data_IF_752431140233
#
_entry.id   IF_752431140233
#
_cell.length_a   1.000
_cell.length_b   1.000
_cell.length_c   1.000
_cell.angle_alpha   90.00
_cell.angle_beta   90.00
_cell.angle_gamma   90.00
#
_symmetry.space_group_name_H-M   'P 1'
#
loop_
_entity.id
_entity.type
_entity.pdbx_description
1 polymer ?
#
# COMPACT_ATOMS: atom_id res chain seq x y z
N UNK A 1 26.28 16.09 27.66
CA UNK A 1 25.73 16.72 26.63
C UNK A 1 26.35 15.38 25.37
N UNK A 2 25.32 14.23 24.59
CA UNK A 2 25.46 14.19 24.00
C UNK A 2 26.96 14.26 22.41
N UNK A 3 27.55 14.02 22.29
CA UNK A 3 28.83 14.24 21.55
C UNK A 3 28.18 13.39 20.31
N UNK A 4 27.79 14.44 18.97
CA UNK A 4 28.00 13.93 17.87
C UNK A 4 29.01 12.85 17.13
N UNK A 5 28.90 12.35 16.61
CA UNK A 5 30.23 11.20 16.28
C UNK A 5 31.40 11.87 15.33
N UNK A 6 30.49 13.22 14.80
CA UNK A 6 31.51 13.87 13.86
C UNK A 6 32.24 15.11 14.70
N UNK A 7 31.90 15.31 15.36
CA UNK A 7 32.18 16.70 16.57
C UNK A 7 33.55 16.85 16.49
N UNK A 8 34.16 17.73 16.08
CA UNK A 8 34.99 18.48 15.95
C UNK A 8 35.38 19.39 16.65
N UNK A 9 35.24 20.14 17.92
CA UNK A 9 35.05 21.10 18.80
C UNK A 9 34.37 22.17 18.09
N UNK A 10 33.08 22.70 17.19
CA UNK A 10 32.28 23.33 16.78
C UNK A 10 31.15 23.04 17.26
N UNK A 11 30.69 23.79 18.19
CA UNK A 11 29.47 24.36 18.61
C UNK A 11 28.32 24.32 17.37
N UNK A 12 27.60 23.37 17.16
CA UNK A 12 26.53 23.62 15.92
C UNK A 12 25.68 24.53 16.67
N UNK A 13 25.16 25.49 15.59
CA UNK A 13 24.50 26.51 15.45
C UNK A 13 22.85 25.84 15.84
N UNK A 14 22.15 25.98 16.51
CA UNK A 14 21.08 25.60 17.37
C UNK A 14 20.04 25.33 16.43
N UNK A 15 20.16 26.81 15.31
CA UNK A 15 19.27 27.23 14.01
C UNK A 15 19.49 26.15 12.54
N UNK A 16 20.89 26.21 12.75
CA UNK A 16 21.27 25.16 11.48
C UNK A 16 20.85 23.60 12.14
N UNK A 17 21.12 23.12 13.01
CA UNK A 17 20.60 21.89 13.59
C UNK A 17 19.09 21.25 13.19
N UNK A 18 18.33 22.30 13.58
CA UNK A 18 16.71 22.67 13.62
C UNK A 18 16.85 22.52 12.42
N UNK A 19 17.20 23.20 11.41
CA UNK A 19 17.24 23.18 9.91
C UNK A 19 17.10 22.11 8.99
N UNK A 20 18.59 21.25 9.74
CA UNK A 20 19.02 19.93 8.97
C UNK A 20 18.51 18.65 9.34
N UNK A 21 18.34 18.69 10.70
CA UNK A 21 17.71 17.56 11.59
C UNK A 21 16.18 17.05 11.18
N UNK A 22 14.95 18.39 11.39
CA UNK A 22 14.06 18.93 10.54
C UNK A 22 13.14 17.82 11.51
N UNK A 23 12.58 17.04 10.71
CA UNK A 23 11.17 15.97 11.02
C UNK A 23 12.39 14.51 11.36
N UNK A 24 13.43 14.56 10.82
CA UNK A 24 14.39 13.31 10.58
C UNK A 24 13.95 12.40 11.95
N UNK A 25 14.25 12.78 13.47
CA UNK A 25 14.21 11.98 14.24
C UNK A 25 12.54 10.97 14.39
N UNK A 26 11.82 12.01 14.30
CA UNK A 26 9.74 11.55 14.30
C UNK A 26 9.89 10.38 13.15
N UNK A 27 11.12 10.43 12.09
CA UNK A 27 10.70 9.64 10.70
C UNK A 27 11.44 8.73 11.26
N UNK A 28 12.15 8.59 11.96
CA UNK A 28 13.34 7.23 12.26
C UNK A 28 12.32 6.95 13.33
N UNK A 29 11.13 6.91 13.85
CA UNK A 29 10.73 6.18 14.95
C UNK A 29 9.98 4.77 14.00
N UNK A 30 9.87 5.10 12.97
CA UNK A 30 9.09 4.44 11.97
C UNK A 30 10.37 3.05 11.68
N UNK A 31 11.72 3.06 11.63
CA UNK A 31 12.93 2.49 11.09
C UNK A 31 13.37 1.98 12.20
N UNK A 32 12.90 2.44 13.46
CA UNK A 32 13.70 1.43 14.75
C UNK A 32 13.61 0.40 15.30
N UNK A 33 12.94 -0.58 14.58
CA UNK A 33 12.85 -1.99 15.21
C UNK A 33 14.01 -2.65 13.87
N UNK A 34 13.79 -1.61 12.71
CA UNK A 34 14.41 -2.15 11.32
C UNK A 34 15.61 -2.35 11.28
N UNK A 35 16.23 -1.15 11.73
CA UNK A 35 17.31 -0.62 12.41
C UNK A 35 18.34 -1.74 13.22
N UNK A 36 17.64 -2.23 14.15
CA UNK A 36 18.35 -3.15 15.25
C UNK A 36 18.33 -4.59 14.65
N UNK A 37 16.98 -5.21 13.69
CA UNK A 37 17.60 -6.25 12.86
C UNK A 37 18.55 -5.80 11.45
N UNK A 38 18.27 -5.18 10.91
CA UNK A 38 20.14 -4.60 10.38
C UNK A 38 21.07 -4.85 11.10
N UNK A 39 21.56 -4.48 12.50
CA UNK A 39 22.23 -4.48 13.74
C UNK A 39 22.62 -5.97 13.62
N UNK A 40 21.68 -6.72 13.98
CA UNK A 40 21.74 -8.17 14.15
C UNK A 40 22.47 -8.95 13.38
N UNK A 41 22.24 -8.76 11.59
CA UNK A 41 22.24 -9.39 11.09
C UNK A 41 24.19 -8.55 10.74
N UNK A 42 24.15 -7.52 10.39
CA UNK A 42 25.79 -7.11 10.58
C UNK A 42 27.07 -7.37 11.50
N UNK A 43 25.99 -7.41 12.82
CA UNK A 43 27.08 -8.32 14.02
C UNK A 43 27.62 -9.44 13.29
N UNK A 44 26.71 -10.41 13.20
CA UNK A 44 26.94 -11.45 13.12
C UNK A 44 27.98 -12.00 12.21
N UNK A 45 27.61 -11.14 10.96
CA UNK A 45 28.06 -11.21 9.87
C UNK A 45 30.13 -10.60 10.50
N UNK A 46 29.64 -9.47 10.82
CA UNK A 46 31.05 -9.06 11.40
C UNK A 46 32.07 -9.93 12.33
N UNK A 47 31.66 -10.95 12.88
CA UNK A 47 32.18 -12.15 13.75
C UNK A 47 32.54 -13.17 12.68
N UNK A 48 31.73 -13.49 11.77
CA UNK A 48 32.48 -14.63 10.52
C UNK A 48 33.79 -14.19 10.22
N UNK A 49 34.02 -12.87 10.02
CA UNK A 49 34.86 -12.35 9.54
C UNK A 49 35.98 -11.75 10.42
N UNK A 50 35.94 -12.17 11.74
CA UNK A 50 37.04 -11.78 12.93
C UNK A 50 36.80 -10.41 13.24
N UNK A 51 36.54 -9.35 12.92
CA UNK A 51 35.66 -8.53 13.42
C UNK A 51 35.33 -8.59 15.40
N UNK A 52 34.28 -9.41 15.04
CA UNK A 52 34.20 -9.63 16.57
C UNK A 52 34.47 -10.40 17.28
N UNK A 53 34.47 -10.93 18.22
CA UNK A 53 34.57 -12.34 18.91
C UNK A 53 33.30 -12.95 18.97
N UNK A 54 33.10 -14.51 19.66
CA UNK A 54 31.96 -14.97 19.81
C UNK A 54 31.35 -14.41 20.99
N UNK A 55 32.28 -14.42 22.12
CA UNK A 55 31.60 -13.72 23.05
C UNK A 55 31.07 -12.17 23.08
N UNK A 56 32.04 -11.35 22.37
CA UNK A 56 31.28 -9.83 21.67
C UNK A 56 30.16 -10.07 21.17
N UNK A 57 30.14 -10.93 20.21
CA UNK A 57 28.57 -11.06 19.24
C UNK A 57 27.33 -11.66 20.21
N UNK A 58 27.92 -12.46 21.44
CA UNK A 58 26.70 -12.90 22.09
C UNK A 58 26.02 -11.66 23.33
N UNK A 59 26.91 -10.95 23.29
CA UNK A 59 26.52 -9.80 24.63
C UNK A 59 26.01 -8.53 23.62
N UNK A 60 26.15 -8.40 22.53
CA UNK A 60 25.76 -7.23 21.69
C UNK A 60 24.07 -7.93 21.53
N UNK A 61 24.25 -9.17 20.82
CA UNK A 61 23.00 -9.52 20.17
C UNK A 61 21.93 -10.09 20.92
N UNK A 62 22.26 -9.85 22.47
CA UNK A 62 21.31 -10.08 23.70
C UNK A 62 21.06 -7.93 24.27
N UNK A 63 21.81 -7.32 24.05
CA UNK A 63 21.61 -6.05 24.34
C UNK A 63 20.63 -5.52 22.78
N UNK A 64 20.69 -5.89 21.60
CA UNK A 64 20.03 -5.54 20.24
C UNK A 64 18.90 -5.52 20.51
N UNK A 65 18.17 -7.33 21.15
CA UNK A 65 16.88 -7.90 21.28
C UNK A 65 16.11 -7.30 22.89
N UNK A 66 17.41 -6.51 23.66
CA UNK A 66 16.30 -5.64 24.99
C UNK A 66 16.02 -4.39 23.73
N UNK A 67 16.66 -3.78 23.15
CA UNK A 67 16.28 -2.60 22.74
C UNK A 67 15.19 -2.64 21.78
N UNK A 68 15.01 -3.97 20.45
CA UNK A 68 13.88 -4.70 20.01
C UNK A 68 12.68 -4.74 21.21
N UNK A 69 12.61 -5.48 21.90
CA UNK A 69 11.64 -5.57 22.86
C UNK A 69 11.02 -3.71 23.15
N UNK A 70 12.17 -2.81 23.88
CA UNK A 70 11.74 -1.72 24.65
C UNK A 70 11.04 -1.13 23.24
N UNK A 71 11.20 -1.03 22.16
CA UNK A 71 10.94 -0.38 20.57
C UNK A 71 9.18 -1.02 20.55
N UNK A 72 9.21 -2.55 20.40
CA UNK A 72 7.46 -2.98 20.37
C UNK A 72 6.89 -2.62 21.72
N UNK A 73 7.26 -2.34 22.51
CA UNK A 73 6.55 -1.66 24.01
C UNK A 73 6.81 0.17 23.46
N UNK A 74 6.82 0.37 22.71
CA UNK A 74 6.78 2.12 22.68
C UNK A 74 7.84 2.95 23.90
N UNK A 75 8.99 2.01 24.38
CA UNK A 75 9.80 2.59 25.04
C UNK A 75 10.87 3.63 24.89
N UNK A 76 11.16 3.22 23.37
CA UNK A 76 12.18 3.55 22.70
C UNK A 76 11.95 5.26 22.43
N UNK A 77 13.14 5.66 22.88
CA UNK A 77 13.01 7.08 22.13
C UNK A 77 14.22 7.41 22.01
N UNK A 78 14.37 8.78 20.60
CA UNK A 78 15.59 9.11 20.33
C UNK A 78 15.61 10.55 21.25
N UNK A 79 16.96 10.44 21.77
CA UNK A 79 16.84 11.60 23.17
C UNK A 79 17.24 12.89 22.35
N UNK A 80 17.07 13.62 22.96
CA UNK A 80 17.68 15.29 22.55
C UNK A 80 19.13 15.36 22.46
N UNK A 81 19.33 15.78 21.46
CA UNK A 81 20.63 15.98 21.15
C UNK A 81 21.31 14.52 20.15
N UNK A 82 20.64 14.05 20.12
CA UNK A 82 20.58 12.55 18.93
C UNK A 82 19.90 12.86 17.62
N UNK A 83 20.96 12.66 16.46
CA UNK A 83 20.62 12.94 15.36
C UNK A 83 19.93 11.86 14.81
N UNK A 84 19.63 10.72 14.98
CA UNK A 84 18.92 9.93 14.41
C UNK A 84 18.74 7.95 14.58
N UNK A 85 18.16 7.51 14.40
CA UNK A 85 18.42 6.23 15.32
C UNK A 85 19.37 5.65 15.45
N UNK A 86 19.97 5.25 13.94
CA UNK A 86 21.47 4.53 14.76
C UNK A 86 22.31 4.97 15.55
N UNK A 87 22.30 6.31 15.65
CA UNK A 87 23.15 7.30 16.84
C UNK A 87 22.93 6.68 18.14
N UNK A 88 21.34 6.51 17.97
CA UNK A 88 20.59 6.40 19.67
C UNK A 88 20.98 4.65 19.84
N UNK A 89 20.91 3.69 18.81
CA UNK A 89 21.05 2.23 19.42
C UNK A 89 22.85 2.34 19.76
N UNK A 90 23.40 2.45 19.01
CA UNK A 90 24.95 2.70 19.39
C UNK A 90 25.16 3.54 20.05
N UNK A 91 24.07 4.26 20.97
CA UNK A 91 24.63 5.30 22.20
C UNK A 91 24.61 4.37 23.66
N UNK A 92 23.01 3.30 23.22
CA UNK A 92 22.68 2.56 24.22
C UNK A 92 23.48 1.39 24.30
N UNK A 93 23.94 0.82 23.24
CA UNK A 93 25.18 0.05 23.00
C UNK A 93 26.39 0.27 24.05
N UNK A 94 26.80 1.49 23.44
CA UNK A 94 28.15 2.07 24.30
C UNK A 94 27.77 2.52 25.73
N UNK A 95 26.84 2.73 26.16
CA UNK A 95 26.45 3.11 27.83
C UNK A 95 26.18 1.86 28.15
N UNK A 96 25.74 0.48 27.88
CA UNK A 96 25.93 -0.91 28.52
C UNK A 96 27.07 -2.03 28.06
N UNK A 97 27.82 -1.32 27.14
CA UNK A 97 28.70 -2.67 26.90
C UNK A 97 29.86 -1.82 26.52
N UNK A 98 30.18 -0.64 26.81
CA UNK A 98 31.72 0.41 26.34
C UNK A 98 32.16 0.26 25.23
N UNK A 99 33.44 -0.32 25.27
CA UNK A 99 33.81 -0.30 23.85
C UNK A 99 33.54 -1.44 22.99
N UNK A 100 33.18 -2.74 23.01
CA UNK A 100 32.08 -3.37 22.74
C UNK A 100 31.19 -2.69 21.70
N UNK A 101 30.36 -1.75 22.75
CA UNK A 101 29.01 -1.56 21.99
C UNK A 101 29.59 -0.87 20.72
N UNK A 102 30.67 0.24 20.82
CA UNK A 102 31.32 1.18 19.57
C UNK A 102 31.26 0.44 18.01
N UNK A 103 31.69 -0.95 18.50
CA UNK A 103 32.35 -2.11 17.09
C UNK A 103 31.33 -2.53 16.38
N UNK A 104 29.84 -1.80 16.75
CA UNK A 104 28.93 -2.57 15.31
C UNK A 104 29.25 -1.76 14.46
N UNK A 105 29.58 -0.38 14.56
CA UNK A 105 30.25 0.78 13.27
C UNK A 105 31.03 0.16 12.01
N UNK A 106 31.66 -0.68 12.94
CA UNK A 106 32.74 -1.09 11.58
C UNK A 106 32.09 -1.72 10.52
N UNK A 107 32.96 -1.56 9.30
CA UNK A 107 32.56 -1.55 8.27
C UNK A 107 31.09 -0.74 7.17
N UNK A 108 30.18 -0.57 8.17
CA UNK A 108 29.11 0.36 7.25
C UNK A 108 29.07 1.80 7.40
N UNK A 109 28.20 2.16 7.20
CA UNK A 109 28.21 3.62 6.87
C UNK A 109 26.84 4.05 7.47
N UNK A 110 25.53 5.65 7.81
CA UNK A 110 24.67 5.65 7.99
C UNK A 110 23.72 5.63 6.92
N UNK A 111 24.52 6.04 5.96
CA UNK A 111 23.68 5.51 4.59
C UNK A 111 23.47 4.18 4.03
N UNK A 112 24.37 3.17 4.24
CA UNK A 112 23.47 1.99 3.93
C UNK A 112 22.87 1.48 5.02
N UNK A 113 22.85 1.89 6.43
CA UNK A 113 22.03 1.38 7.42
C UNK A 113 20.80 2.00 7.12
N UNK A 114 20.73 3.25 6.83
CA UNK A 114 18.95 3.93 6.80
C UNK A 114 18.33 2.76 5.12
N UNK A 115 19.19 2.73 4.39
CA UNK A 115 19.03 1.83 3.16
C UNK A 115 18.24 0.89 3.45
N UNK A 116 19.08 -0.01 4.44
CA UNK A 116 18.57 -1.84 5.26
C UNK A 116 17.35 -1.61 5.40
N UNK A 117 17.57 -0.34 6.78
CA UNK A 117 15.94 -0.24 7.34
C UNK A 117 14.88 0.20 6.64
N UNK A 118 14.73 1.23 5.67
CA UNK A 118 13.99 1.61 4.64
C UNK A 118 13.56 0.31 3.83
N UNK A 119 14.27 -0.61 3.70
CA UNK A 119 13.45 -1.30 3.00
C UNK A 119 13.43 -2.92 3.55
N UNK A 120 13.67 -2.89 4.79
CA UNK A 120 13.20 -3.62 6.09
C UNK A 120 11.61 -3.57 6.31
N UNK A 121 11.33 -2.26 6.34
CA UNK A 121 9.94 -1.27 6.74
C UNK A 121 9.54 -0.99 5.33
N UNK A 122 9.68 -1.43 4.31
CA UNK A 122 9.09 -0.95 3.04
C UNK A 122 8.11 -2.64 2.82
N UNK A 123 9.48 -3.92 3.41
CA UNK A 123 9.14 -5.19 3.18
C UNK A 123 7.69 -5.53 3.93
N UNK A 124 7.97 -5.09 4.90
CA UNK A 124 6.62 -5.47 6.16
C UNK A 124 5.08 -4.38 6.03
N UNK A 125 5.32 -3.16 5.34
CA UNK A 125 3.88 -2.38 5.05
C UNK A 125 3.96 -2.63 3.97
N UNK A 126 4.48 -3.60 2.43
CA UNK A 126 3.74 -3.74 1.89
C UNK A 126 2.95 -5.50 1.93
N UNK A 127 3.80 -6.25 2.57
CA UNK A 127 2.60 -7.38 3.23
C UNK A 127 1.58 -6.80 4.01
N UNK A 128 1.83 -5.57 4.70
CA UNK A 128 0.31 -5.17 5.51
C UNK A 128 -0.79 -4.33 4.68
N UNK A 129 -0.30 -3.98 3.57
CA UNK A 129 -1.07 -3.18 2.94
C UNK A 129 -1.70 -4.22 1.61
N UNK A 130 -0.95 -5.35 1.08
CA UNK A 130 -1.18 -6.62 0.35
C UNK A 130 -2.36 -7.19 1.21
N UNK A 131 -2.05 -7.23 2.47
CA UNK A 131 -3.26 -8.49 3.46
C UNK A 131 -4.40 -8.08 3.70
N UNK A 132 -4.25 -6.32 3.31
CA UNK A 132 -5.77 -5.49 3.67
C UNK A 132 -6.18 -5.38 2.07
N UNK A 133 -5.65 -5.23 1.47
CA UNK A 133 -6.33 -5.65 -0.26
C UNK A 133 -6.79 -6.51 -0.34
N UNK A 134 -6.66 -8.13 -0.08
CA UNK A 134 -7.05 -9.14 -0.04
C UNK A 134 -8.13 -9.25 0.72
N UNK A 135 -7.91 -8.73 1.86
CA UNK A 135 -9.22 -8.73 2.60
C UNK A 135 -10.56 -8.13 2.06
N UNK A 136 -10.29 -7.05 1.54
CA UNK A 136 -11.27 -5.97 0.45
C UNK A 136 -11.48 -6.63 -0.16
N UNK A 137 -10.78 -7.16 -1.42
CA UNK A 137 -11.14 -7.90 -2.23
C UNK A 137 -11.89 -9.29 -2.67
N UNK A 138 -11.65 -9.93 -1.09
CA UNK A 138 -12.72 -10.97 -0.74
C UNK A 138 -13.96 -10.69 -0.66
N UNK A 139 -14.34 -9.23 0.53
CA UNK A 139 -15.56 -8.75 0.86
C UNK A 139 -16.45 -8.39 -0.90
N UNK A 140 -15.95 -7.64 -1.63
CA UNK A 140 -16.41 -7.24 -2.86
C UNK A 140 -16.31 -8.69 -4.00
N UNK A 141 -15.92 -9.78 -3.42
CA UNK A 141 -16.14 -10.93 -4.41
C UNK A 141 -17.49 -11.60 -3.67
N UNK A 142 -17.43 -11.83 -2.56
CA UNK A 142 -18.34 -12.18 -1.76
C UNK A 142 -19.60 -11.30 -1.76
N UNK A 143 -19.34 -10.20 -1.75
CA UNK A 143 -20.92 -9.44 -2.14
C UNK A 143 -21.37 -9.44 -3.99
N UNK A 144 -20.05 -9.97 -5.07
CA UNK A 144 -20.52 -10.24 -6.06
C UNK A 144 -21.23 -10.99 -6.72
N UNK A 145 -20.85 -12.35 -5.51
CA UNK A 145 -21.42 -13.69 -6.03
C UNK A 145 -23.02 -13.28 -5.23
N UNK A 146 -23.11 -12.57 -4.12
CA UNK A 146 -24.61 -12.32 -3.35
C UNK A 146 -25.16 -11.94 -4.30
N UNK A 147 -25.50 -11.00 -5.11
CA UNK A 147 -25.86 -9.65 -5.63
C UNK A 147 -25.90 -9.80 -7.36
N UNK A 148 -25.45 -11.09 -7.15
CA UNK A 148 -24.90 -11.40 -9.09
C UNK A 148 -26.37 -11.20 -9.84
N UNK A 149 -27.61 -11.35 -9.40
CA UNK A 149 -28.55 -11.18 -10.06
C UNK A 149 -29.48 -10.13 -9.68
N UNK A 150 -29.40 -9.36 -9.14
CA UNK A 150 -29.94 -8.10 -8.81
C UNK A 150 -29.51 -7.02 -9.68
N UNK A 151 -30.26 -6.70 -10.95
CA UNK A 151 -30.19 -5.85 -11.83
C UNK A 151 -29.88 -4.27 -11.08
N UNK A 152 -29.22 -3.25 -11.91
CA UNK A 152 -28.87 -2.19 -11.64
C UNK A 152 -28.60 -1.39 -13.02
N UNK A 153 -29.18 -0.06 -12.60
CA UNK A 153 -28.98 0.60 -14.24
C UNK A 153 -27.25 1.21 -14.57
N UNK A 154 -27.00 0.75 -15.77
CA UNK A 154 -25.52 1.19 -16.14
C UNK A 154 -25.57 2.58 -16.82
N UNK A 155 -24.62 3.19 -16.43
CA UNK A 155 -24.19 4.11 -16.40
C UNK A 155 -23.52 4.81 -17.58
N UNK A 156 -23.87 5.57 -18.75
CA UNK A 156 -22.52 6.01 -19.99
C UNK A 156 -22.95 7.16 -19.55
N UNK A 157 -21.59 8.50 -20.07
CA UNK A 157 -22.34 10.02 -19.91
C UNK A 157 -23.07 10.48 -18.03
N UNK A 158 -22.81 9.74 -17.84
CA UNK A 158 -24.10 10.17 -16.29
C UNK A 158 -25.15 10.05 -16.84
N UNK A 159 -25.68 9.32 -18.20
CA UNK A 159 -27.26 9.01 -18.98
C UNK A 159 -27.40 7.45 -18.35
N UNK A 160 -28.57 6.84 -18.12
CA UNK A 160 -29.24 5.25 -18.62
C UNK A 160 -29.15 5.03 -19.44
N UNK A 161 -28.10 4.23 -19.50
CA UNK A 161 -27.51 3.01 -21.12
C UNK A 161 -28.29 2.11 -20.77
N UNK A 162 -27.43 0.69 -19.88
CA UNK A 162 -27.97 -0.80 -20.23
C UNK A 162 -28.17 -0.95 -18.91
N UNK A 163 -28.66 -2.50 -19.06
CA UNK A 163 -28.20 -3.14 -17.92
C UNK A 163 -27.75 -3.50 -17.20
N UNK A 164 -27.13 -3.57 -15.76
CA UNK A 164 -26.13 -3.75 -14.73
C UNK A 164 -26.39 -4.81 -14.27
N UNK A 165 -25.61 -5.01 -13.19
CA UNK A 165 -25.73 -5.51 -11.88
C UNK A 165 -25.08 -5.17 -11.17
N UNK A 166 -25.33 -5.45 -9.13
CA UNK A 166 -24.88 -5.03 -8.65
C UNK A 166 -23.80 -6.26 -8.51
N UNK A 167 -23.78 -7.43 -8.98
CA UNK A 167 -22.64 -8.26 -8.99
C UNK A 167 -21.75 -7.91 -9.81
N UNK A 168 -21.82 -7.08 -11.31
CA UNK A 168 -21.12 -6.71 -11.78
C UNK A 168 -20.30 -5.57 -11.36
N UNK A 169 -20.99 -4.55 -10.30
CA UNK A 169 -20.30 -3.86 -9.70
C UNK A 169 -19.20 -4.14 -8.97
N UNK A 170 -19.74 -4.66 -7.72
CA UNK A 170 -18.36 -5.44 -6.88
C UNK A 170 -17.28 -6.18 -7.77
N UNK A 171 -17.99 -6.99 -9.00
CA UNK A 171 -16.88 -7.82 -9.17
C UNK A 171 -15.70 -7.00 -10.30
N UNK A 172 -16.00 -5.72 -10.90
CA UNK A 172 -15.39 -4.68 -11.61
C UNK A 172 -14.33 -4.14 -10.25
N UNK A 173 -14.66 -3.82 -9.42
CA UNK A 173 -13.16 -3.40 -7.88
C UNK A 173 -12.61 -4.51 -7.51
N UNK A 174 -13.25 -5.83 -7.10
CA UNK A 174 -11.89 -6.65 -7.25
C UNK A 174 -11.31 -7.04 -8.27
N UNK A 175 -11.82 -7.03 -9.09
CA UNK A 175 -10.85 -7.26 -10.60
C UNK A 175 -9.30 -6.00 -10.57
N UNK A 176 -10.08 -4.87 -10.42
CA UNK A 176 -9.36 -3.63 -10.22
C UNK A 176 -8.01 -3.98 -9.67
N UNK A 177 -8.37 -4.46 -8.30
CA UNK A 177 -7.73 -4.99 -6.97
C UNK A 177 -6.58 -5.74 -7.63
N UNK A 178 -7.25 -6.93 -8.28
CA UNK A 178 -6.03 -7.32 -8.60
C UNK A 178 -4.75 -7.56 -9.71
N UNK A 179 -4.98 -6.23 -10.58
CA UNK A 179 -3.97 -5.53 -11.54
C UNK A 179 -3.27 -4.72 -10.39
N UNK A 180 -3.88 -4.05 -9.00
CA UNK A 180 -2.95 -3.10 -8.42
C UNK A 180 -2.48 -3.69 -7.45
N UNK A 181 -2.55 -5.04 -7.21
CA UNK A 181 -1.67 -6.17 -6.63
C UNK A 181 -0.33 -6.76 -7.40
N UNK A 182 -0.52 -6.73 -8.18
CA UNK A 182 0.74 -7.64 -9.54
C UNK A 182 1.29 -6.38 -9.24
N UNK A 183 0.99 -4.61 -9.47
CA UNK A 183 1.85 -3.54 -9.36
C UNK A 183 2.91 -3.64 -7.77
N UNK A 184 1.85 -3.59 -6.93
CA UNK A 184 2.39 -3.82 -5.71
C UNK A 184 3.07 -4.94 -5.48
N UNK A 185 2.99 -6.25 -6.48
CA UNK A 185 4.04 -7.29 -6.44
C UNK A 185 5.72 -6.88 -6.78
N UNK A 186 5.56 -6.37 -8.23
CA UNK A 186 6.50 -5.74 -8.84
C UNK A 186 7.06 -4.85 -7.95
N UNK A 187 6.81 -4.08 -7.43
CA UNK A 187 7.39 -2.81 -6.35
C UNK A 187 8.07 -3.63 -5.41
N UNK A 188 7.49 -4.46 -4.74
CA UNK A 188 7.94 -5.47 -3.75
C UNK A 188 9.25 -6.37 -3.75
N UNK A 189 9.36 -6.53 -5.06
CA UNK A 189 10.63 -7.53 -5.96
C UNK A 189 11.62 -6.68 -5.96
N UNK A 190 11.57 -5.51 -6.34
CA UNK A 190 12.71 -4.43 -6.43
C UNK A 190 12.95 -3.97 -5.30
N UNK A 191 11.98 -3.58 -4.33
CA UNK A 191 12.19 -3.49 -2.78
C UNK A 191 13.24 -4.64 -2.64
N UNK A 192 12.80 -5.94 -1.88
CA UNK A 192 13.74 -7.21 -1.89
C UNK A 192 14.89 -7.52 -2.04
N UNK A 193 15.89 -6.48 -1.77
CA UNK A 193 17.34 -6.69 -2.23
C UNK A 193 17.49 -6.14 -1.45
N UNK A 194 19.18 -6.84 -0.75
CA UNK A 194 19.80 -6.17 -0.08
C UNK A 194 20.55 -5.34 0.03
N UNK A 195 20.79 -4.24 0.34
CA UNK A 195 21.82 -3.21 0.46
C UNK A 195 23.23 -3.03 1.35
N UNK A 196 22.99 -3.73 2.50
CA UNK A 196 23.91 -3.58 3.57
C UNK A 196 25.08 -4.34 3.02
N UNK A 197 26.28 -3.57 3.51
CA UNK A 197 27.53 -3.64 3.69
C UNK A 197 28.09 -2.67 1.87
N UNK A 198 27.29 -2.26 1.26
CA UNK A 198 27.41 -0.74 0.23
C UNK A 198 28.27 0.20 1.11
N UNK A 199 28.19 0.21 2.23
CA UNK A 199 28.78 1.28 3.12
C UNK A 199 28.74 2.77 2.97
N UNK A 200 29.47 3.74 2.67
CA UNK A 200 29.27 5.16 1.95
C UNK A 200 28.70 5.06 0.18
N UNK A 201 28.43 3.89 0.43
CA UNK A 201 28.03 3.50 -1.15
C UNK A 201 29.48 3.34 -2.79
N UNK A 202 30.35 2.96 -2.37
CA UNK A 202 31.83 2.36 -2.71
C UNK A 202 32.15 1.09 -2.10
N UNK A 203 31.63 0.32 -1.18
CA UNK A 203 32.35 -0.44 -0.54
C UNK A 203 33.16 -0.31 0.63
N UNK A 204 33.98 -1.66 1.23
CA UNK A 204 34.78 -1.28 2.20
C UNK A 204 35.93 -2.19 1.54
N UNK A 205 37.28 -1.96 2.54
CA UNK A 205 38.12 -3.11 2.78
C UNK A 205 37.89 -4.10 3.52
N UNK A 206 37.47 -4.05 4.15
CA UNK A 206 36.82 -5.33 5.43
C UNK A 206 36.11 -6.10 4.35
N UNK A 207 36.54 -7.59 4.45
CA UNK A 207 35.82 -8.62 3.53
C UNK A 207 34.62 -9.04 3.92
N UNK A 208 33.55 -7.62 3.56
CA UNK A 208 32.14 -8.21 4.28
C UNK A 208 31.19 -9.21 3.33
N UNK A 209 30.87 -10.19 4.52
CA UNK A 209 30.09 -10.85 3.59
C UNK A 209 28.51 -10.46 3.29
N UNK A 210 28.20 -9.63 2.06
CA UNK A 210 26.94 -9.47 1.76
C UNK A 210 25.81 -10.98 1.95
N UNK A 211 26.81 -11.47 0.91
CA UNK A 211 25.49 -12.92 1.04
C UNK A 211 24.66 -13.34 2.17
N UNK A 212 25.70 -13.50 3.04
CA UNK A 212 25.56 -14.01 4.48
C UNK A 212 24.39 -12.62 5.09
N UNK A 213 24.52 -11.42 4.92
CA UNK A 213 23.37 -10.79 5.50
C UNK A 213 22.22 -10.67 4.85
N UNK A 214 22.23 -10.90 3.41
CA UNK A 214 21.36 -11.14 2.56
C UNK A 214 20.12 -12.32 3.24
N UNK A 215 20.97 -13.34 3.56
CA UNK A 215 20.16 -14.66 4.27
C UNK A 215 19.46 -14.26 5.46
N UNK A 216 20.81 -13.45 6.50
CA UNK A 216 19.91 -13.60 7.81
C UNK A 216 19.12 -12.59 7.42
N UNK A 217 18.92 -11.48 6.58
CA UNK A 217 17.62 -11.02 6.48
C UNK A 217 16.60 -11.05 6.07
N UNK A 218 16.04 -12.28 5.14
CA UNK A 218 15.67 -12.95 4.35
C UNK A 218 15.25 -12.11 3.13
N UNK A 219 16.22 -11.74 2.42
CA UNK A 219 16.10 -10.83 0.97
C UNK A 219 15.98 -11.80 0.27
N UNK A 220 15.64 -11.56 -1.15
CA UNK A 220 15.95 -12.76 -2.32
C UNK A 220 17.19 -12.20 -2.87
N UNK A 221 17.61 -11.26 -2.59
CA UNK A 221 18.77 -11.34 -3.55
C UNK A 221 19.11 -10.15 -2.58
N UNK A 222 20.76 -9.37 -3.28
CA UNK A 222 21.92 -8.08 -2.88
C UNK A 222 21.52 -7.20 -3.95
N UNK A 223 21.65 -5.30 -3.87
CA UNK A 223 22.26 -4.82 -4.84
C UNK A 223 23.78 -4.82 -4.84
N UNK A 224 23.96 -5.82 -5.85
CA UNK A 224 25.07 -6.42 -6.07
C UNK A 224 26.51 -5.27 -6.37
N UNK A 225 25.96 -4.33 -7.27
CA UNK A 225 26.70 -2.79 -7.41
C UNK A 225 26.64 -1.80 -6.32
N UNK A 226 27.46 -1.33 -5.33
CA UNK A 226 27.55 -0.95 -4.48
C UNK A 226 26.98 0.65 -4.24
N UNK A 227 27.56 1.18 -5.67
CA UNK A 227 27.50 2.76 -5.81
C UNK A 227 25.30 2.26 -6.37
N UNK A 228 25.34 1.31 -7.09
CA UNK A 228 23.41 1.77 -7.37
C UNK A 228 23.30 0.84 -5.99
N UNK A 229 23.36 0.41 -4.66
CA UNK A 229 22.89 0.36 -3.75
C UNK A 229 22.67 1.79 -3.36
N UNK A 230 23.16 2.65 -3.52
CA UNK A 230 23.23 3.73 -3.15
C UNK A 230 22.13 4.77 -4.04
N UNK A 231 21.76 4.73 -5.50
CA UNK A 231 21.37 5.24 -5.97
C UNK A 231 20.07 4.44 -6.16
N UNK A 232 19.61 3.20 -5.43
CA UNK A 232 18.49 2.74 -4.95
C UNK A 232 17.47 3.91 -4.07
N UNK A 233 18.28 5.02 -2.95
CA UNK A 233 17.49 5.45 -2.41
C UNK A 233 16.56 6.79 -3.25
N UNK A 234 15.03 6.30 -2.32
CA UNK A 234 14.70 7.22 -3.15
C UNK A 234 13.70 6.57 -4.68
N UNK A 235 14.28 6.13 -5.56
CA UNK A 235 13.80 5.26 -6.52
C UNK A 235 13.37 3.87 -6.20
N UNK A 236 13.44 3.27 -4.67
CA UNK A 236 13.09 2.41 -4.48
C UNK A 236 11.42 2.87 -3.47
N UNK A 237 11.68 3.78 -3.07
CA UNK A 237 10.33 4.35 -2.32
C UNK A 237 9.59 4.95 -3.60
N UNK A 238 9.76 5.75 -4.70
CA UNK A 238 8.92 6.33 -5.89
C UNK A 238 8.31 5.14 -6.42
N UNK A 239 9.27 3.84 -6.64
CA UNK A 239 8.35 2.38 -7.43
C UNK A 239 7.45 1.89 -6.55
N UNK A 240 7.58 2.46 -5.08
CA UNK A 240 6.50 1.53 -4.41
C UNK A 240 5.54 2.70 -4.57
N UNK A 241 5.18 3.68 -4.38
CA UNK A 241 4.69 4.81 -4.26
C UNK A 241 3.48 4.92 -5.48
N UNK A 242 3.83 4.32 -6.98
CA UNK A 242 3.65 4.29 -7.57
C UNK A 242 2.33 2.89 -7.51
N UNK A 243 3.05 1.74 -6.92
CA UNK A 243 1.69 1.01 -6.23
C UNK A 243 0.92 1.14 -5.65
N UNK A 244 1.29 2.09 -4.11
CA UNK A 244 0.18 2.65 -3.29
C UNK A 244 -0.74 3.31 -3.84
N UNK A 245 -0.29 4.31 -5.08
CA UNK A 245 -1.06 5.48 -6.03
C UNK A 245 -1.98 4.70 -6.92
N UNK A 246 -2.03 3.76 -6.96
CA UNK A 246 -2.48 2.92 -8.34
C UNK A 246 -4.08 1.84 -6.95
N UNK A 247 -3.87 1.56 -5.83
CA UNK A 247 -4.75 1.30 -5.07
C UNK A 247 -5.08 2.39 -4.66
N UNK A 248 -4.66 3.51 -4.36
CA UNK A 248 -5.46 4.61 -4.03
C UNK A 248 -6.40 4.94 -5.26
N UNK A 249 -5.85 5.03 -6.52
CA UNK A 249 -7.31 5.31 -7.34
C UNK A 249 -7.89 4.27 -7.48
N UNK A 250 -7.78 2.81 -7.12
CA UNK A 250 -9.04 2.06 -7.13
C UNK A 250 -9.86 2.40 -6.31
N UNK A 251 -9.31 2.73 -4.83
CA UNK A 251 -10.03 3.03 -4.16
C UNK A 251 -11.25 4.47 -3.85
N UNK A 252 -10.14 5.63 -4.78
CA UNK A 252 -11.05 6.87 -5.12
C UNK A 252 -12.12 6.97 -5.75
N UNK A 253 -11.92 5.82 -6.61
CA UNK A 253 -13.25 6.20 -7.95
C UNK A 253 -14.37 4.95 -6.83
N UNK A 254 -13.96 3.90 -6.30
CA UNK A 254 -14.98 2.82 -5.54
C UNK A 254 -15.73 4.18 -4.37
N UNK A 255 -15.23 4.93 -3.42
CA UNK A 255 -15.89 5.38 -2.42
C UNK A 255 -16.21 7.05 -3.38
N UNK A 256 -16.15 7.35 -4.91
CA UNK A 256 -17.17 8.38 -5.46
C UNK A 256 -18.44 7.35 -5.87
N UNK A 257 -18.60 6.37 -6.62
CA UNK A 257 -19.53 5.51 -6.81
C UNK A 257 -20.66 5.39 -5.92
N UNK A 258 -19.68 5.00 -4.24
CA UNK A 258 -20.43 4.32 -3.53
C UNK A 258 -21.30 6.11 -2.68
N UNK A 259 -20.74 7.02 -3.26
CA UNK A 259 -21.06 8.16 -2.30
C UNK A 259 -22.08 8.65 -3.38
N UNK A 260 -22.04 8.60 -5.03
CA UNK A 260 -23.15 8.77 -5.44
C UNK A 260 -24.57 8.13 -5.72
N UNK A 261 -24.16 6.43 -5.60
CA UNK A 261 -25.14 5.91 -5.13
C UNK A 261 -25.92 5.67 -4.07
N UNK A 262 -25.66 6.03 -3.26
CA UNK A 262 -25.89 6.63 -1.99
C UNK A 262 -26.59 7.71 -1.63
N UNK A 263 -26.82 8.73 -2.44
CA UNK A 263 -27.41 9.92 -2.86
C UNK A 263 -28.58 9.72 -2.96
N UNK A 264 -29.47 10.91 -2.05
CA UNK A 264 -31.13 10.65 -2.61
C UNK A 264 -31.79 10.47 -3.96
N UNK A 265 -31.04 11.50 -5.12
CA UNK A 265 -31.45 10.88 -6.31
C UNK A 265 -31.31 9.49 -6.96
N UNK A 266 -30.53 8.90 -6.87
CA UNK A 266 -29.94 7.83 -6.94
C UNK A 266 -30.54 6.17 -5.98
N UNK A 267 -30.31 6.69 -5.09
CA UNK A 267 -30.93 5.76 -3.92
C UNK A 267 -30.80 4.60 -4.37
N UNK A 268 -29.34 3.62 -4.85
CA UNK A 268 -29.29 2.65 -5.13
C UNK A 268 -28.33 1.81 -3.97
N UNK A 269 -27.93 2.56 -3.22
CA UNK A 269 -27.07 1.53 -1.60
C UNK A 269 -27.68 2.46 -0.75
N UNK A 270 -27.32 1.71 0.53
CA UNK A 270 -27.42 2.55 1.65
C UNK A 270 -26.08 2.20 2.74
N UNK A 271 -25.81 2.99 2.59
CA UNK A 271 -24.50 3.11 4.07
C UNK A 271 -25.33 2.43 5.40
N UNK A 272 -24.27 1.76 6.34
CA UNK A 272 -24.22 1.90 7.56
C UNK A 272 -24.63 3.32 8.43
N UNK A 273 -25.77 2.88 9.21
CA UNK A 273 -25.75 4.11 9.81
C UNK A 273 -24.46 4.98 10.83
N UNK A 274 -23.64 4.01 11.72
CA UNK A 274 -22.21 4.32 12.00
C UNK A 274 -21.34 5.11 11.15
N UNK A 275 -21.70 4.49 9.90
CA UNK A 275 -20.84 4.87 8.77
C UNK A 275 -20.91 6.70 7.95
N UNK A 276 -21.85 7.38 8.84
CA UNK A 276 -22.68 8.47 7.90
C UNK A 276 -22.67 9.62 9.17
N UNK A 277 -22.82 10.34 9.02
CA UNK A 277 -22.87 11.46 9.90
C UNK A 277 -24.29 12.20 9.37
N UNK A 278 -24.94 12.98 11.06
CA UNK A 278 -26.15 13.75 10.83
C UNK A 278 -25.92 15.33 10.36
N UNK A 279 -26.82 16.22 10.62
CA UNK A 279 -27.10 17.65 10.05
C UNK A 279 -27.71 17.87 11.57
N UNK A 280 -26.72 18.82 12.01
CA UNK A 280 -27.36 19.90 13.11
C UNK A 280 -28.32 20.50 12.99
N UNK A 281 -29.17 20.96 11.88
CA UNK A 281 -30.38 21.15 11.28
C UNK A 281 -31.37 20.68 10.03
N UNK A 282 -31.18 19.49 9.83
CA UNK A 282 -31.68 18.72 8.51
C UNK A 282 -31.80 17.09 9.16
N UNK A 283 -32.60 17.42 9.92
CA UNK A 283 -32.89 15.35 11.22
C UNK A 283 -32.71 13.96 9.80
N UNK A 284 -32.92 14.49 9.09
CA UNK A 284 -33.02 13.57 7.53
C UNK A 284 -31.84 13.24 7.01
N UNK A 285 -30.97 14.48 7.21
CA UNK A 285 -29.74 13.96 6.39
C UNK A 285 -29.07 13.21 6.73
N UNK A 286 -28.16 12.26 5.98
CA UNK A 286 -26.86 11.07 6.26
C UNK A 286 -25.80 11.48 5.17
N UNK A 287 -24.81 11.96 5.56
CA UNK A 287 -23.79 12.22 5.37
C UNK A 287 -22.78 10.91 5.03
N UNK A 288 -22.10 10.89 3.54
CA UNK A 288 -20.98 9.37 3.46
C UNK A 288 -19.96 9.89 4.03
N UNK A 289 -19.75 10.83 4.78
CA UNK A 289 -18.19 11.61 5.30
C UNK A 289 -17.42 10.46 5.55
N UNK A 290 -17.14 9.19 5.76
CA UNK A 290 -16.39 8.13 5.26
C UNK A 290 -15.60 8.09 3.90
N UNK A 291 -16.26 7.71 2.92
CA UNK A 291 -16.30 7.50 1.47
C UNK A 291 -15.82 9.11 1.13
N UNK A 292 -16.33 10.61 1.53
CA UNK A 292 -16.25 11.59 1.15
C UNK A 292 -14.26 11.66 1.65
N UNK A 293 -13.72 11.12 3.38
CA UNK A 293 -12.49 11.19 3.29
C UNK A 293 -11.49 10.20 2.94
N UNK A 294 -12.23 9.15 2.71
CA UNK A 294 -11.39 8.02 1.69
C UNK A 294 -11.00 8.55 0.61
N UNK A 295 -11.55 9.15 -0.03
CA UNK A 295 -11.69 9.95 -1.33
C UNK A 295 -10.30 10.71 -1.62
N UNK A 296 -10.65 12.04 -0.79
CA UNK A 296 -9.83 12.38 -0.36
C UNK A 296 -8.33 12.44 0.03
N UNK A 297 -8.24 11.49 1.16
CA UNK A 297 -6.95 10.74 1.20
C UNK A 297 -6.28 9.82 0.23
N UNK A 298 -7.00 9.31 -0.65
CA UNK A 298 -6.73 8.17 -1.63
C UNK A 298 -6.03 9.62 -2.49
N UNK A 299 -6.68 10.45 -3.06
CA UNK A 299 -6.70 11.94 -4.47
C UNK A 299 -4.78 12.55 -3.73
N UNK A 300 -4.55 12.44 -2.59
CA UNK A 300 -3.77 12.82 -1.80
C UNK A 300 -2.14 12.08 -1.87
N UNK A 301 -2.21 10.64 -1.75
CA UNK A 301 -1.87 9.61 -1.94
C UNK A 301 -1.19 9.58 -3.70
N UNK A 302 -1.85 9.39 -4.25
CA UNK A 302 -1.84 9.33 -5.67
C UNK A 302 -0.73 10.60 -5.99
N UNK A 303 -0.79 11.74 -5.38
CA UNK A 303 0.74 13.05 -5.59
C UNK A 303 1.68 12.56 -5.27
N UNK A 304 1.78 11.46 -4.21
CA UNK A 304 3.33 10.56 -3.57
C UNK A 304 4.38 10.50 -4.49
N UNK A 305 3.58 10.25 -6.06
CA UNK A 305 4.73 9.03 -7.09
C UNK A 305 5.53 10.85 -7.02
N UNK A 306 4.95 12.18 -7.59
CA UNK A 306 5.43 13.07 -8.32
C UNK A 306 6.52 13.74 -6.99
N UNK A 307 5.72 14.36 -6.05
CA UNK A 307 6.37 14.40 -4.84
C UNK A 307 7.77 14.07 -4.55
N UNK A 308 7.89 12.56 -4.38
CA UNK A 308 9.59 11.61 -4.31
C UNK A 308 10.53 12.21 -5.87
N UNK A 309 9.62 12.20 -6.79
CA UNK A 309 10.75 12.50 -8.27
C UNK A 309 10.79 14.08 -8.06
N UNK A 310 10.44 14.72 -7.57
CA UNK A 310 10.59 16.22 -7.49
C UNK A 310 11.89 16.14 -6.61
N UNK A 311 11.56 15.58 -5.17
CA UNK A 311 12.81 15.76 -4.28
C UNK A 311 14.32 15.24 -4.96
N UNK A 312 14.15 13.99 -5.81
CA UNK A 312 14.92 13.34 -6.31
C UNK A 312 15.53 14.18 -7.64
N UNK A 313 15.14 14.74 -8.11
CA UNK A 313 15.64 15.84 -8.92
C UNK A 313 16.87 15.89 -8.82
N UNK A 314 17.54 16.11 -9.80
CA UNK A 314 19.01 16.25 -10.24
C UNK A 314 20.11 16.05 -9.73
N UNK A 315 19.76 15.00 -8.81
CA UNK A 315 21.19 14.43 -7.82
C UNK A 315 21.95 13.70 -8.60
N UNK A 316 23.53 13.39 -8.78
CA UNK A 316 23.98 12.83 -9.43
C UNK A 316 24.13 11.58 -8.43
N UNK A 317 24.63 10.48 -8.87
CA UNK A 317 25.25 9.34 -7.99
C UNK A 317 26.05 9.20 -6.92
N UNK A 318 25.72 8.78 -5.91
CA UNK A 318 26.11 8.60 -4.34
C UNK A 318 24.91 9.47 -3.09
N UNK A 319 25.20 9.40 -2.17
CA UNK A 319 23.94 10.20 -1.24
C UNK A 319 24.22 11.92 -1.14
N UNK A 320 22.66 12.10 -0.91
CA UNK A 320 22.65 13.56 -0.70
C UNK A 320 21.40 13.70 0.15
N UNK A 321 21.43 14.32 1.23
CA UNK A 321 20.00 15.25 2.32
C UNK A 321 18.97 15.05 2.13
N UNK A 322 19.19 15.58 0.70
CA UNK A 322 18.11 15.78 0.10
C UNK A 322 16.38 14.91 0.22
N UNK A 323 17.59 13.34 -0.01
CA UNK A 323 16.68 12.05 0.19
C UNK A 323 16.36 11.73 1.43
N UNK A 324 16.64 12.57 2.68
CA UNK A 324 16.18 13.25 3.84
C UNK A 324 14.44 13.13 3.98
N UNK A 325 14.08 14.09 3.12
CA UNK A 325 12.70 14.69 3.26
C UNK A 325 11.67 13.74 2.49
N UNK A 326 12.40 12.67 2.07
CA UNK A 326 11.26 11.57 1.69
C UNK A 326 10.73 10.90 2.64
N UNK A 327 11.54 10.90 3.46
CA UNK A 327 10.80 9.65 4.88
C UNK A 327 9.42 10.29 5.29
N UNK A 328 9.30 12.49 5.29
CA UNK A 328 8.11 12.56 5.74
C UNK A 328 6.82 12.65 5.16
N UNK A 329 6.81 12.42 3.87
CA UNK A 329 6.09 11.78 2.43
C UNK A 329 5.62 10.66 2.49
N UNK A 330 6.77 10.06 2.20
CA UNK A 330 6.65 8.47 2.25
C UNK A 330 6.16 7.32 3.22
N UNK A 331 7.04 7.55 4.87
CA UNK A 331 6.53 6.52 5.80
C UNK A 331 5.37 6.84 6.30
N UNK A 332 4.30 8.07 6.06
CA UNK A 332 2.88 8.03 6.35
C UNK A 332 1.93 7.29 6.09
N UNK A 333 2.03 7.33 4.34
CA UNK A 333 1.54 6.88 3.35
C UNK A 333 1.12 5.54 3.56
N UNK A 334 1.56 4.54 3.90
CA UNK A 334 1.14 3.21 4.27
C UNK A 334 -0.37 3.34 5.48
N UNK A 335 -0.10 4.10 6.34
CA UNK A 335 -0.72 3.82 7.41
C UNK A 335 -2.18 5.07 6.76
N UNK A 336 -2.00 5.85 6.16
CA UNK A 336 -3.10 6.48 5.78
C UNK A 336 -3.40 5.83 4.39
N UNK A 337 -3.12 4.75 3.73
CA UNK A 337 -4.18 4.13 2.82
C UNK A 337 -4.25 2.81 3.57
N UNK A 338 -3.54 2.03 4.19
CA UNK A 338 -4.34 0.66 5.26
C UNK A 338 -5.78 1.56 6.10
N UNK A 339 -5.67 2.72 6.89
CA UNK A 339 -7.46 3.07 7.25
C UNK A 339 -8.26 3.31 6.25
N UNK A 340 -7.51 3.87 4.70
CA UNK A 340 -8.65 3.45 3.59
C UNK A 340 -9.31 2.34 3.71
N UNK A 341 -8.07 1.33 3.32
CA UNK A 341 -8.68 -0.16 3.09
C UNK A 341 -9.60 -0.71 4.09
N UNK A 342 -9.09 -0.23 5.10
CA UNK A 342 -9.81 -1.24 6.64
C UNK A 342 -11.49 -0.34 6.23
N UNK A 343 -11.30 1.32 6.58
CA UNK A 343 -12.86 1.77 6.02
C UNK A 343 -13.62 1.11 5.12
N UNK A 344 -12.92 1.23 3.74
CA UNK A 344 -13.45 0.33 2.89
C UNK A 344 -13.96 -1.06 2.79
N UNK A 345 -13.28 -1.64 3.71
CA UNK A 345 -13.75 -3.18 3.66
C UNK A 345 -14.87 -3.12 4.78
N UNK A 346 -14.98 -2.47 5.78
CA UNK A 346 -16.22 -2.63 7.22
C UNK A 346 -17.31 -2.05 6.03
N UNK A 347 -17.40 -1.23 5.27
CA UNK A 347 -18.48 -0.14 4.70
C UNK A 347 -18.99 -1.22 3.53
N UNK A 348 -18.31 -1.64 2.85
CA UNK A 348 -18.06 -3.09 1.53
C UNK A 348 -19.05 -3.73 2.16
N UNK A 349 -18.43 -4.60 3.48
CA UNK A 349 -19.70 -5.91 4.11
C UNK A 349 -20.31 -5.56 4.24
N UNK A 350 -20.63 -4.41 4.94
CA UNK A 350 -22.41 -4.05 5.57
C UNK A 350 -23.10 -3.10 4.66
N UNK A 351 -22.55 -2.99 3.68
CA UNK A 351 -23.80 -2.19 2.62
C UNK A 351 -24.99 -2.82 2.31
N UNK A 352 -26.23 -2.19 2.24
CA UNK A 352 -27.71 -2.68 1.52
C UNK A 352 -27.74 -2.20 0.54
N UNK A 353 -28.63 -3.05 -0.65
CA UNK A 353 -28.63 -2.92 -1.55
C UNK A 353 -30.00 -2.42 -1.76
N UNK A 354 -30.44 -2.09 -2.58
CA UNK A 354 -31.77 -1.29 -3.02
C UNK A 354 -32.32 -2.02 -4.36
N UNK A 355 -32.87 -3.49 -4.11
CA UNK A 355 -33.09 -4.14 -5.03
C UNK A 355 -34.66 -4.08 -5.24
N UNK A 356 -34.87 -2.91 -5.65
CA UNK A 356 -35.96 -2.23 -6.20
C UNK A 356 -35.64 -1.03 -7.06
N UNK A 357 -34.74 -1.07 -7.42
CA UNK A 357 -34.59 0.06 -8.58
C UNK A 357 -35.23 0.22 -9.90
N UNK A 358 -35.38 -1.22 -9.98
CA UNK A 358 -36.21 -1.17 -11.40
C UNK A 358 -37.62 -1.24 -11.21
N UNK A 359 -38.44 -1.24 -10.33
CA UNK A 359 -39.57 -0.68 -10.18
C UNK A 359 -39.90 0.46 -10.45
N UNK A 360 -39.14 1.49 -10.65
CA UNK A 360 -39.27 2.82 -11.04
C UNK A 360 -39.22 3.04 -13.11
N UNK A 361 -40.14 3.48 -13.30
CA UNK A 361 -40.76 2.97 -14.90
C UNK A 361 -39.78 4.06 -15.62
N UNK A 362 -38.65 5.07 -15.24
CA UNK A 362 -37.40 6.09 -15.77
C UNK A 362 -36.60 5.21 -16.47
N UNK A 363 -36.52 3.90 -15.59
CA UNK A 363 -35.05 2.71 -16.15
C UNK A 363 -35.63 1.95 -17.26
N UNK A 364 -37.23 1.83 -17.85
CA UNK A 364 -37.48 0.78 -18.80
C UNK A 364 -36.78 1.04 -19.86
N UNK A 365 -36.19 2.03 -20.37
CA UNK A 365 -35.88 2.34 -21.81
C UNK A 365 -34.65 1.57 -21.32
N UNK A 366 -33.79 1.16 -20.89
CA UNK A 366 -32.42 0.56 -20.26
C UNK A 366 -32.47 -0.48 -21.08
N UNK A 367 -33.37 -1.11 -21.25
CA UNK A 367 -33.95 -2.62 -21.33
C UNK A 367 -34.32 -2.31 -23.58
N UNK A 368 -33.68 -1.25 -23.86
CA UNK A 368 -33.99 -1.09 -25.33
C UNK A 368 -32.83 -1.86 -26.33
N UNK A 369 -31.90 -1.89 -25.60
CA UNK A 369 -31.04 -2.68 -26.62
C UNK A 369 -31.00 -4.26 -26.14
N UNK A 370 -31.90 -4.63 -25.69
CA UNK A 370 -32.22 -6.02 -25.30
C UNK A 370 -33.42 -6.73 -25.85
N UNK A 371 -34.42 -5.93 -26.42
CA UNK A 371 -35.17 -5.62 -27.43
C UNK A 371 -34.68 -5.31 -28.49
N UNK A 372 -33.90 -5.16 -29.33
CA UNK A 372 -33.01 -4.55 -30.11
C UNK A 372 -32.45 -5.85 -30.60
N UNK A 373 -31.91 -6.62 -29.64
CA UNK A 373 -30.62 -7.82 -30.04
C UNK A 373 -32.12 -8.53 -30.33
N UNK A 374 -33.28 -9.20 -29.42
CA UNK A 374 -34.06 -9.76 -29.46
C UNK A 374 -34.90 -10.31 -30.61
N UNK A 375 -35.63 -9.02 -31.60
CA UNK A 375 -35.87 -9.05 -32.64
C UNK A 375 -34.99 -9.61 -33.76
N UNK A 376 -33.52 -9.00 -33.35
CA UNK A 376 -32.34 -9.31 -34.70
C UNK A 376 -32.24 -10.76 -34.45
N UNK A 377 -32.24 -11.45 -33.14
CA UNK A 377 -31.72 -12.79 -32.82
C UNK A 377 -33.18 -13.96 -33.94
N UNK A 378 -34.32 -13.17 -34.31
CA UNK A 378 -35.57 -14.09 -34.56
C UNK A 378 -35.33 -13.35 -36.07
N UNK A 379 -34.60 -13.03 -36.74
CA UNK A 379 -34.27 -12.74 -38.20
C UNK A 379 -34.35 -11.33 -38.87
N UNK A 380 -34.51 -10.24 -37.97
CA UNK A 380 -34.96 -8.65 -38.42
C UNK A 380 -33.54 -8.20 -38.42
N UNK A 381 -33.10 -7.34 -39.42
CA UNK A 381 -31.47 -6.59 -39.67
C UNK A 381 -31.87 -6.02 -38.60
N UNK A 382 -30.34 -5.97 -37.80
CA UNK A 382 -30.00 -5.15 -36.69
C UNK A 382 -30.53 -3.42 -36.55
N UNK A 383 -30.33 -2.89 -37.93
CA UNK A 383 -30.96 -1.84 -38.25
C UNK A 383 -32.12 -1.20 -38.63
N UNK A 384 -33.10 -2.33 -38.93
CA UNK A 384 -34.56 -1.87 -38.68
C UNK A 384 -35.26 -2.43 -37.66
N UNK A 385 -34.40 -3.42 -36.56
CA UNK A 385 -34.99 -3.64 -35.47
C UNK A 385 -34.79 -2.18 -34.40
N UNK A 386 -34.03 -1.80 -34.71
CA UNK A 386 -33.21 -0.57 -33.63
C UNK A 386 -34.24 0.65 -34.51
N UNK A 387 -34.62 0.85 -35.39
CA UNK A 387 -35.49 1.67 -35.88
C UNK A 387 -36.89 1.60 -35.45
N UNK A 388 -37.28 0.16 -35.27
CA UNK A 388 -38.44 -0.26 -34.96
C UNK A 388 -38.84 0.18 -33.75
N UNK A 389 -37.50 -0.23 -32.30
CA UNK A 389 -37.51 -0.03 -31.09
C UNK A 389 -37.56 1.75 -30.79
N UNK A 390 -37.05 2.33 -31.49
CA UNK A 390 -36.64 3.84 -31.48
C UNK A 390 -38.13 4.18 -31.54
N UNK A 391 -39.05 3.91 -32.19
CA UNK A 391 -40.36 4.32 -33.14
C UNK A 391 -41.22 3.53 -32.30
N UNK A 392 -41.28 2.85 -31.19
CA UNK A 392 -41.91 2.31 -30.42
C UNK A 392 -41.76 3.05 -28.91
N UNK A 393 -40.70 3.79 -28.36
CA UNK A 393 -40.04 4.65 -27.51
C UNK A 393 -40.53 5.78 -27.70
N UNK A 394 -40.45 6.48 -28.74
CA UNK A 394 -41.42 7.68 -29.06
C UNK A 394 -42.61 7.53 -29.32
N UNK A 395 -43.25 6.39 -29.48
CA UNK A 395 -44.94 5.95 -29.75
C UNK A 395 -45.14 5.87 -28.30
N UNK A 396 -44.67 5.36 -26.89
CA UNK A 396 -44.89 5.37 -25.58
C UNK A 396 -45.66 3.56 -25.83
N UNK A 397 -45.13 3.43 -26.62
CA UNK A 397 -45.34 1.60 -26.90
C UNK A 397 -44.41 0.79 -26.33
N UNK A 398 -43.50 1.05 -26.24
CA UNK A 398 -42.29 0.18 -25.60
C UNK A 398 -42.61 -0.24 -24.52
N UNK A 399 -42.34 -1.51 -24.40
CA UNK A 399 -42.64 -2.39 -23.09
C UNK A 399 -41.36 -3.56 -23.30
N UNK A 400 -41.19 -3.96 -21.78
CA UNK A 400 -40.15 -5.13 -21.48
C UNK A 400 -40.49 -5.76 -20.31
N UNK A 401 -40.27 -6.94 -20.27
CA UNK A 401 -40.38 -7.48 -18.65
C UNK A 401 -39.06 -7.66 -17.45
N UNK A 402 -38.11 -6.76 -17.95
CA UNK A 402 -36.90 -6.05 -17.23
C UNK A 402 -36.34 -7.57 -16.86
N UNK A 403 -35.79 -8.28 -17.71
CA UNK A 403 -35.34 -9.63 -17.85
C UNK A 403 -33.70 -9.24 -18.39
N UNK A 404 -32.73 -9.92 -17.95
CA UNK A 404 -31.34 -10.15 -19.19
C UNK A 404 -31.42 -11.17 -19.02
N UNK A 405 -30.75 -12.11 -20.18
CA UNK A 405 -29.86 -13.11 -20.43
C UNK A 405 -28.90 -12.90 -21.41
N UNK A 406 -27.94 -12.76 -20.38
CA UNK A 406 -26.59 -12.63 -21.08
C UNK A 406 -25.40 -14.21 -20.56
N UNK A 407 -24.98 -14.67 -21.90
CA UNK A 407 -24.37 -16.24 -21.19
C UNK A 407 -22.73 -15.92 -21.35
N UNK A 408 -22.50 -14.70 -22.16
CA UNK A 408 -21.06 -14.95 -21.90
C UNK A 408 -20.12 -14.19 -21.46
N UNK A 409 -18.57 -14.82 -21.05
CA UNK A 409 -17.95 -14.75 -19.84
C UNK A 409 -17.94 -12.91 -19.70
N UNK A 410 -17.62 -12.79 -18.09
CA UNK A 410 -17.80 -11.27 -17.63
C UNK A 410 -19.10 -10.85 -17.94
N UNK A 411 -20.22 -11.09 -18.32
CA UNK A 411 -21.27 -10.48 -18.19
C UNK A 411 -22.79 -11.25 -17.12
N UNK A 412 -23.41 -10.20 -16.77
CA UNK A 412 -24.84 -10.61 -16.39
C UNK A 412 -24.99 -12.46 -16.38
N UNK A 413 -25.37 -12.99 -15.20
CA UNK A 413 -25.34 -14.39 -15.49
C UNK A 413 -23.98 -15.18 -15.52
N UNK A 414 -22.60 -14.77 -15.97
CA UNK A 414 -21.73 -15.52 -16.16
C UNK A 414 -20.19 -14.91 -15.40
N UNK A 415 -20.20 -14.02 -14.42
CA UNK A 415 -19.32 -13.11 -13.95
C UNK A 415 -18.03 -13.56 -13.99
N UNK A 416 -17.93 -14.93 -13.62
CA UNK A 416 -16.62 -15.28 -13.72
C UNK A 416 -15.45 -15.10 -12.80
N UNK A 417 -16.23 -14.94 -11.56
CA UNK A 417 -15.88 -14.34 -10.06
C UNK A 417 -14.57 -15.33 -9.97
N UNK A 418 -14.59 -16.68 -10.08
CA UNK A 418 -13.90 -17.85 -9.75
C UNK A 418 -12.37 -17.66 -10.66
N UNK A 419 -12.43 -17.20 -11.67
CA UNK A 419 -11.66 -16.48 -12.63
C UNK A 419 -10.24 -15.12 -11.78
N UNK A 420 -11.03 -13.95 -11.48
CA UNK A 420 -10.70 -13.42 -10.54
C UNK A 420 -10.21 -13.68 -9.69
N UNK A 421 -10.90 -14.88 -8.80
CA UNK A 421 -10.21 -15.09 -7.83
C UNK A 421 -8.83 -15.81 -7.88
N UNK A 422 -8.42 -17.03 -8.68
CA UNK A 422 -8.09 -17.59 -9.60
C UNK A 422 -6.60 -16.46 -9.52
N UNK A 423 -6.77 -15.67 -10.01
CA UNK A 423 -5.76 -14.61 -10.71
C UNK A 423 -4.97 -14.01 -9.54
N UNK A 424 -6.11 -13.63 -8.39
CA UNK A 424 -5.45 -12.61 -6.71
C UNK A 424 -4.85 -13.99 -6.38
N UNK A 425 -5.19 -15.00 -6.04
CA UNK A 425 -4.26 -16.23 -5.56
C UNK A 425 -2.87 -16.22 -5.99
N UNK A 426 -2.92 -16.34 -7.22
CA UNK A 426 -1.50 -16.36 -8.17
C UNK A 426 -0.80 -15.44 -7.58
N UNK A 427 -1.12 -13.84 -8.09
CA UNK A 427 -0.18 -12.81 -7.07
C UNK A 427 0.09 -12.88 -6.00
N UNK A 428 -0.34 -13.23 -5.17
CA UNK A 428 -0.69 -12.93 -3.75
C UNK A 428 0.57 -14.65 -2.85
N UNK A 429 0.13 -15.97 -4.21
CA UNK A 429 1.50 -16.58 -3.88
C UNK A 429 2.97 -16.33 -3.82
N UNK A 430 3.16 -14.64 -4.91
CA UNK A 430 4.09 -14.82 -5.66
C UNK A 430 5.27 -13.52 -4.83
N UNK A 431 4.11 -12.69 -3.29
CA UNK A 431 4.94 -12.42 -2.59
C UNK A 431 6.49 -13.31 -1.56
N UNK A 432 5.82 -14.10 -1.18
CA UNK A 432 6.97 -15.33 -0.05
C UNK A 432 7.56 -14.42 1.05
N UNK A 433 6.49 -13.87 1.41
CA UNK A 433 6.12 -13.69 2.56
C UNK A 433 6.83 -14.51 3.91
N UNK A 434 6.39 -15.31 3.78
CA UNK A 434 6.96 -16.35 5.32
C UNK A 434 8.38 -16.41 5.14
N UNK A 435 9.05 -16.64 4.07
CA UNK A 435 10.88 -16.67 4.11
C UNK A 435 11.51 -15.34 5.04
N UNK A 436 10.63 -14.18 5.13
CA UNK A 436 11.23 -13.11 5.59
C UNK A 436 10.86 -13.23 6.89
N UNK A 437 9.21 -13.52 7.79
CA UNK A 437 8.97 -14.28 8.61
C UNK A 437 9.87 -15.03 9.61
N UNK A 438 10.54 -16.22 9.07
CA UNK A 438 11.25 -17.13 9.35
C UNK A 438 12.39 -16.21 9.56
N UNK A 439 13.11 -15.93 8.61
CA UNK A 439 14.67 -15.04 9.16
C UNK A 439 14.42 -14.05 10.38
N UNK A 440 13.54 -13.23 9.81
CA UNK A 440 13.01 -12.35 11.28
C UNK A 440 13.05 -12.87 12.57
N UNK A 441 12.33 -13.81 12.84
CA UNK A 441 12.14 -14.71 13.90
C UNK A 441 13.25 -15.91 14.42
N UNK A 442 14.06 -15.78 13.07
CA UNK A 442 15.51 -16.88 13.40
C UNK A 442 16.54 -15.85 14.31
N UNK A 443 16.76 -14.60 13.61
CA UNK A 443 17.67 -13.29 14.56
C UNK A 443 17.12 -13.20 15.97
N UNK A 444 15.79 -12.97 15.78
CA UNK A 444 15.19 -12.30 17.34
C UNK A 444 15.42 -13.65 17.85
N UNK A 445 15.55 -15.35 17.69
CA UNK A 445 15.38 -16.77 17.73
C UNK A 445 14.00 -16.47 19.29
N UNK A 446 13.19 -16.82 17.98
CA UNK A 446 11.98 -16.82 18.21
C UNK A 446 11.18 -17.89 17.69
#
# INVERSE_FOLDING_TARGET
>A
MAQKLWEKNVQVNAEIDRFTVGRDREMDMYLAKYDVLGSMAHITMLESIGLLTSDELKILLEELKNIYASVERGEFVIEDGIEDVHSQVELMLTRRLGDVGKKIHSGRSRNDQVLVDLKLFIRAQLKSVAEAVERLFHVLISQSNRYKDVLMPGYTHLQIAMPSSFGLWFGAYAESLVDDMMFLQAAYKTCNRNPLGSAAGYGSSFPLDREMTTRLLGFDSMNYNVVYAQMGRGKVERNVSFALASIAGTLSKMAFDACMFSCQNFGFVKLPDECTTGSSIMPHKKNPDVFELTRAKCNKIQTLPQQIMMIMNNLPSGYFRDLQIIKEVFLPAFEELEDCLQMATYIMEKIKINEHILDDDKYLYMFSVEEVNRLASEGMPFRDAYKKVGLDIEAGNFSHDKTVHHTHAGSIGNLCNDKIEELMQQVVSGFNFEKVIQAENSLLGR
#
